data_IF_958673317738
#
_entry.id   IF_958673317738
#
_cell.length_a   1.000
_cell.length_b   1.000
_cell.length_c   1.000
_cell.angle_alpha   90.00
_cell.angle_beta   90.00
_cell.angle_gamma   90.00
#
_symmetry.space_group_name_H-M   'P 1'
#
loop_
_entity.id
_entity.type
_entity.pdbx_description
1 polymer ?
#
# COMPACT_ATOMS: atom_id res chain seq x y z
N UNK A 1 0.41 31.84 -24.13
CA UNK A 1 1.46 30.71 -23.03
C UNK A 1 0.37 30.28 -22.36
N UNK A 2 -0.84 29.69 -22.70
CA UNK A 2 -1.82 29.32 -22.01
C UNK A 2 -2.16 27.91 -22.70
N UNK A 3 -2.36 27.28 -23.82
CA UNK A 3 -3.14 26.46 -23.86
C UNK A 3 -2.36 24.85 -23.33
N UNK A 4 -1.16 25.04 -23.12
CA UNK A 4 -0.57 23.38 -22.44
C UNK A 4 -1.25 22.80 -21.36
N UNK A 5 -1.53 24.13 -20.15
CA UNK A 5 -1.84 23.41 -18.98
C UNK A 5 -3.23 22.87 -18.50
N UNK A 6 -4.07 23.05 -19.73
CA UNK A 6 -5.35 22.74 -19.74
C UNK A 6 -5.33 21.46 -20.17
N UNK A 7 -4.64 21.10 -21.15
CA UNK A 7 -4.53 19.88 -21.75
C UNK A 7 -4.11 18.68 -21.41
N UNK A 8 -3.03 18.83 -20.41
CA UNK A 8 -2.20 18.45 -19.49
C UNK A 8 -3.47 17.66 -18.37
N UNK A 9 -3.72 18.71 -17.78
CA UNK A 9 -4.95 18.96 -16.31
C UNK A 9 -6.20 17.58 -17.11
N UNK A 10 -6.48 17.90 -18.03
CA UNK A 10 -7.55 17.10 -18.60
C UNK A 10 -7.33 15.40 -18.88
N UNK A 11 -5.86 15.41 -19.35
CA UNK A 11 -5.64 13.82 -19.48
C UNK A 11 -5.29 13.29 -18.30
N UNK A 12 -4.62 14.09 -17.06
CA UNK A 12 -4.52 13.68 -16.07
C UNK A 12 -5.76 13.61 -14.80
N UNK A 13 -6.97 14.16 -15.44
CA UNK A 13 -8.04 13.83 -14.73
C UNK A 13 -9.04 12.28 -15.43
N UNK A 14 -8.51 12.57 -16.77
CA UNK A 14 -9.10 11.05 -17.42
C UNK A 14 -7.82 9.98 -17.17
N UNK A 15 -7.17 9.92 -16.78
CA UNK A 15 -6.23 8.76 -16.42
C UNK A 15 -6.89 8.41 -14.61
N UNK A 16 -6.74 9.23 -14.11
CA UNK A 16 -6.84 9.54 -12.71
C UNK A 16 -8.55 8.58 -12.74
N UNK A 17 -9.53 8.75 -13.62
CA UNK A 17 -10.70 8.29 -13.35
C UNK A 17 -11.13 7.54 -13.94
N UNK A 18 -9.94 6.72 -15.15
CA UNK A 18 -10.15 5.41 -15.63
C UNK A 18 -8.91 4.68 -14.55
N UNK A 19 -8.19 4.88 -13.66
CA UNK A 19 -7.88 4.28 -12.73
C UNK A 19 -8.75 3.79 -11.71
N UNK A 20 -9.35 5.13 -11.12
CA UNK A 20 -10.71 4.57 -10.05
C UNK A 20 -11.81 3.88 -10.90
N UNK A 21 -11.85 3.58 -12.47
CA UNK A 21 -12.59 2.90 -12.80
C UNK A 21 -12.03 1.60 -12.64
N UNK A 22 -11.19 0.81 -12.50
CA UNK A 22 -10.42 0.06 -12.32
C UNK A 22 -10.56 -0.62 -11.59
N UNK A 23 -10.83 0.11 -10.47
CA UNK A 23 -10.82 -0.78 -8.72
C UNK A 23 -11.54 -1.39 -8.46
N UNK A 24 -11.29 -2.77 -8.16
CA UNK A 24 -12.07 -3.95 -7.77
C UNK A 24 -13.12 -3.64 -6.94
N UNK A 25 -14.63 -4.15 -6.55
CA UNK A 25 -15.23 -3.43 -6.00
C UNK A 25 -15.17 -3.97 -4.73
N UNK A 26 -13.89 -4.93 -4.28
CA UNK A 26 -13.40 -5.45 -2.83
C UNK A 26 -12.28 -4.54 -2.03
N UNK A 27 -12.06 -2.78 -2.78
CA UNK A 27 -10.87 -2.46 -2.44
C UNK A 27 -11.60 -1.48 -1.43
N UNK A 28 -11.88 -2.20 -0.49
CA UNK A 28 -12.16 -1.28 1.02
C UNK A 28 -11.24 -1.62 2.28
N UNK A 29 -10.90 -0.99 3.06
CA UNK A 29 -10.73 0.47 3.35
C UNK A 29 -9.91 0.92 1.62
N UNK A 30 -10.55 2.07 0.73
CA UNK A 30 -10.17 2.58 -0.20
C UNK A 30 -9.11 4.01 0.59
N UNK A 31 -7.72 3.66 0.27
CA UNK A 31 -6.93 5.06 0.53
C UNK A 31 -7.17 6.47 -0.57
N UNK A 32 -7.54 7.54 -0.18
CA UNK A 32 -7.97 8.50 -0.44
C UNK A 32 -6.55 9.45 -1.05
N UNK A 33 -6.48 10.33 -1.89
CA UNK A 33 -5.16 10.61 -2.66
C UNK A 33 -4.39 11.16 -1.99
N UNK A 34 -4.87 11.90 -0.03
CA UNK A 34 -3.42 12.42 1.10
C UNK A 34 -3.10 10.85 1.42
N UNK A 35 -3.96 9.87 1.47
CA UNK A 35 -3.19 8.49 2.32
C UNK A 35 -2.53 7.87 1.27
N UNK A 36 -2.95 7.78 0.03
CA UNK A 36 -2.52 6.93 -0.55
C UNK A 36 -0.55 7.56 -1.38
N UNK A 37 -0.30 9.01 -1.24
CA UNK A 37 0.72 9.56 -1.59
C UNK A 37 1.53 9.42 -0.15
N UNK A 38 0.98 9.99 1.00
CA UNK A 38 2.01 8.89 2.19
C UNK A 38 2.46 7.59 2.59
N UNK A 39 1.34 6.71 2.06
CA UNK A 39 1.80 5.27 2.13
C UNK A 39 2.33 4.87 1.08
N UNK A 40 2.31 5.53 -0.24
CA UNK A 40 3.42 4.99 -1.22
C UNK A 40 5.12 5.76 -0.68
N UNK A 41 4.89 7.02 -0.25
CA UNK A 41 6.08 7.38 0.02
C UNK A 41 6.80 6.38 1.67
N UNK A 42 6.13 6.06 2.44
CA UNK A 42 6.39 5.33 3.26
C UNK A 42 7.10 4.03 2.84
N UNK A 43 6.24 3.10 1.55
CA UNK A 43 6.49 2.22 1.03
C UNK A 43 8.14 1.76 0.43
N UNK A 44 8.09 3.26 -0.06
CA UNK A 44 9.59 4.01 -0.45
C UNK A 44 10.70 3.95 0.18
N UNK A 45 10.58 4.76 1.61
CA UNK A 45 11.49 4.44 2.34
C UNK A 45 11.63 2.89 3.15
N UNK A 46 10.41 2.39 3.41
CA UNK A 46 10.82 0.65 3.59
C UNK A 46 11.82 0.10 2.56
N UNK A 47 10.96 0.51 1.32
CA UNK A 47 12.18 -0.63 0.34
C UNK A 47 13.63 -0.10 0.44
N UNK A 48 13.71 0.84 1.03
CA UNK A 48 15.45 1.28 1.00
C UNK A 48 16.08 0.41 1.83
N UNK A 49 15.24 0.23 3.09
CA UNK A 49 15.64 -0.51 4.13
C UNK A 49 15.67 -2.10 4.74
N UNK A 50 14.97 -2.58 2.84
CA UNK A 50 14.75 -4.08 2.76
C UNK A 50 13.80 -4.49 4.24
N UNK A 51 13.10 -3.53 4.42
CA UNK A 51 11.80 -4.15 5.32
C UNK A 51 10.60 -4.02 4.79
N UNK A 52 10.28 -4.74 3.08
CA UNK A 52 9.32 -4.94 2.85
C UNK A 52 9.35 -6.63 2.13
N UNK A 53 7.58 -7.04 2.37
CA UNK A 53 7.58 -8.49 1.94
C UNK A 53 6.59 -7.55 0.60
N UNK A 54 7.05 -8.87 -0.58
CA UNK A 54 6.26 -8.22 -2.30
C UNK A 54 5.91 -9.80 -2.28
N UNK A 55 4.43 -9.45 -3.02
CA UNK A 55 3.50 -10.47 -3.44
C UNK A 55 3.20 -11.25 -2.53
N UNK A 56 2.13 -12.20 -3.12
CA UNK A 56 0.84 -12.56 -2.59
C UNK A 56 1.68 -13.70 -1.56
N UNK A 57 2.27 -14.92 -2.28
CA UNK A 57 3.45 -15.60 -1.50
C UNK A 57 3.99 -15.04 -0.34
N UNK A 58 4.94 -14.22 -0.32
CA UNK A 58 5.79 -13.42 0.92
C UNK A 58 4.82 -12.84 1.79
N UNK A 59 3.91 -11.89 1.32
CA UNK A 59 3.24 -11.52 2.57
C UNK A 59 2.37 -12.66 3.15
N UNK A 60 1.38 -13.52 2.68
CA UNK A 60 0.81 -14.84 3.17
C UNK A 60 1.82 -15.59 4.67
N UNK A 61 3.29 -15.69 3.69
CA UNK A 61 4.11 -16.61 4.44
C UNK A 61 4.60 -15.68 5.79
N UNK A 62 4.65 -14.27 5.30
CA UNK A 62 4.71 -13.50 7.07
C UNK A 62 3.60 -13.03 7.57
N UNK A 63 2.64 -13.24 7.28
CA UNK A 63 1.67 -13.25 8.17
C UNK A 63 1.55 -14.24 8.75
N UNK A 64 2.11 -15.51 8.41
CA UNK A 64 1.65 -17.27 9.10
C UNK A 64 2.74 -17.31 9.80
N UNK A 65 3.86 -16.22 10.06
CA UNK A 65 4.85 -16.05 11.05
C UNK A 65 4.98 -15.45 11.51
N UNK A 66 3.79 -14.78 12.33
CA UNK A 66 3.58 -13.86 12.92
C UNK A 66 4.35 -12.64 12.80
N UNK A 67 4.67 -12.04 11.88
CA UNK A 67 5.58 -10.99 11.28
C UNK A 67 4.15 -9.74 11.21
N UNK A 68 4.24 -8.89 12.13
CA UNK A 68 3.29 -7.48 12.16
C UNK A 68 4.15 -6.71 11.23
N UNK A 69 2.87 -5.95 10.65
CA UNK A 69 3.40 -4.72 10.01
C UNK A 69 1.88 -3.90 8.99
N UNK A 70 2.17 -2.82 8.47
CA UNK A 70 0.91 -2.39 7.14
C UNK A 70 1.24 -2.64 6.19
N UNK A 71 -0.54 -3.61 5.68
CA UNK A 71 -0.40 -4.47 4.63
C UNK A 71 -1.30 -3.24 3.62
N UNK A 72 -0.57 -3.38 2.37
CA UNK A 72 -0.78 -2.08 0.91
C UNK A 72 -1.22 -3.06 0.18
N UNK A 73 -2.35 -2.57 -0.11
CA UNK A 73 -3.06 -3.77 -1.29
C UNK A 73 -3.45 -3.15 -2.58
N UNK A 74 -3.30 -3.23 -4.27
CA UNK A 74 -3.72 -3.00 -5.23
C UNK A 74 -5.39 -2.61 -4.92
N UNK A 75 -5.91 -1.97 -5.46
CA UNK A 75 -7.23 -1.75 -6.18
C UNK A 75 -7.46 -2.28 -7.47
N UNK A 76 -6.36 -2.51 -8.58
CA UNK A 76 -6.65 -3.01 -9.64
C UNK A 76 -6.25 -4.21 -9.78
N UNK A 77 -6.43 -4.80 -9.37
CA UNK A 77 -5.87 -6.22 -9.56
C UNK A 77 -6.94 -7.08 -10.38
N UNK A 78 -6.19 -7.79 -11.76
CA UNK A 78 -7.08 -8.88 -11.84
C UNK A 78 -6.51 -9.91 -11.98
N UNK A 79 -7.19 -11.21 -11.91
CA UNK A 79 -8.14 -11.45 -11.29
C UNK A 79 -8.93 -11.03 -9.99
N UNK A 80 -9.49 -11.08 -8.91
CA UNK A 80 -9.71 -10.98 -8.05
C UNK A 80 -9.46 -11.89 -7.09
N UNK A 81 -9.71 -12.82 -7.20
CA UNK A 81 -9.12 -14.42 -6.72
C UNK A 81 -8.00 -14.51 -5.99
N UNK A 82 -6.79 -13.45 -6.60
CA UNK A 82 -5.77 -13.37 -5.97
C UNK A 82 -5.23 -12.86 -4.66
N UNK A 83 -6.61 -11.70 -4.44
CA UNK A 83 -6.39 -11.12 -3.28
C UNK A 83 -7.69 -11.60 -2.28
N UNK A 84 -8.34 -11.78 -2.35
CA UNK A 84 -10.04 -11.90 -1.80
C UNK A 84 -9.49 -13.18 -0.34
N UNK A 85 -8.28 -13.75 -0.42
CA UNK A 85 -7.75 -14.27 0.72
C UNK A 85 -6.59 -13.37 1.76
N UNK A 86 -6.24 -12.50 1.29
CA UNK A 86 -5.02 -11.36 1.69
C UNK A 86 -5.63 -10.35 3.08
N UNK A 87 -6.77 -9.80 2.80
CA UNK A 87 -7.39 -9.21 4.23
C UNK A 87 -7.87 -10.25 4.90
N UNK A 88 -8.14 -11.07 4.67
CA UNK A 88 -8.66 -11.84 5.91
C UNK A 88 -8.03 -12.55 6.16
N UNK A 89 -6.92 -13.09 6.38
CA UNK A 89 -5.47 -12.89 6.67
C UNK A 89 -4.90 -11.57 7.54
N UNK A 90 -5.13 -10.78 7.14
CA UNK A 90 -4.89 -9.57 8.00
C UNK A 90 -5.78 -9.72 8.99
N UNK A 91 -7.26 -9.70 8.95
CA UNK A 91 -8.32 -9.73 10.07
C UNK A 91 -7.74 -10.15 11.31
N UNK A 92 -7.56 -11.65 10.76
CA UNK A 92 -7.23 -13.16 11.81
C UNK A 92 -5.94 -12.49 12.39
N UNK A 93 -4.89 -12.04 11.99
CA UNK A 93 -3.63 -11.54 12.58
C UNK A 93 -3.75 -10.19 12.89
N UNK A 94 -4.57 -9.41 13.30
CA UNK A 94 -4.57 -8.04 13.91
C UNK A 94 -3.66 -7.02 13.09
N UNK A 95 -3.70 -7.44 11.88
CA UNK A 95 -3.09 -6.38 10.49
C UNK A 95 -3.45 -5.48 10.03
N UNK A 96 -3.13 -4.09 10.38
CA UNK A 96 -4.19 -3.17 9.72
C UNK A 96 -3.78 -2.99 7.78
N UNK A 97 -4.76 -2.83 7.20
CA UNK A 97 -4.84 -3.26 5.69
C UNK A 97 -5.13 -1.70 4.94
N UNK A 98 -4.80 -1.87 3.56
CA UNK A 98 -5.57 -0.86 2.77
C UNK A 98 -5.15 -0.73 1.61
N UNK A 99 -6.13 -0.54 0.95
CA UNK A 99 -5.91 -0.06 -0.76
C UNK A 99 -5.41 1.29 -1.55
N UNK A 100 -4.62 0.59 -2.03
CA UNK A 100 -3.78 1.77 -3.35
C UNK A 100 -4.49 1.50 -4.41
N UNK A 101 -5.39 2.65 -5.12
CA UNK A 101 -5.44 2.51 -6.66
C UNK A 101 -5.43 2.27 -7.72
N UNK A 102 -3.78 2.03 -7.86
CA UNK A 102 -2.95 1.79 -8.49
C UNK A 102 -1.86 0.57 -8.46
N UNK A 103 -1.34 -0.34 -9.01
CA UNK A 103 -0.42 -1.74 -8.56
C UNK A 103 0.80 -1.02 -8.84
N UNK A 104 0.81 -0.72 -10.47
CA UNK A 104 2.16 0.35 -11.14
C UNK A 104 2.57 1.30 -9.81
N UNK A 105 2.05 2.20 -9.39
CA UNK A 105 2.69 3.05 -8.57
C UNK A 105 2.65 2.10 -6.61
N UNK A 106 2.52 1.25 -6.43
CA UNK A 106 2.88 0.10 -5.35
C UNK A 106 4.07 -0.53 -6.29
N UNK A 107 4.02 -0.72 -7.04
CA UNK A 107 5.23 -1.57 -7.80
C UNK A 107 6.59 -0.66 -7.83
N UNK A 108 6.47 0.43 -8.33
CA UNK A 108 7.44 1.88 -8.52
C UNK A 108 8.05 2.09 -6.51
N UNK A 109 6.91 2.24 -6.03
CA UNK A 109 7.47 2.49 -4.34
C UNK A 109 8.21 1.36 -3.82
N UNK A 110 7.81 -0.08 -4.29
CA UNK A 110 8.15 -1.17 -3.45
C UNK A 110 9.49 -1.29 -4.44
N UNK A 111 10.07 -0.14 -4.95
CA UNK A 111 11.54 -0.24 -5.91
C UNK A 111 11.67 -1.87 -6.78
N UNK A 112 10.42 -2.49 -7.33
CA UNK A 112 10.38 -3.31 -8.30
C UNK A 112 9.54 -3.48 -9.81
N UNK A 113 10.48 -3.75 -10.94
CA UNK A 113 9.75 -3.69 -12.37
C UNK A 113 8.45 -4.45 -12.73
N UNK A 114 8.43 -5.51 -11.82
CA UNK A 114 6.95 -5.98 -11.43
C UNK A 114 5.92 -5.87 -11.03
N UNK A 115 4.99 -5.61 -11.77
CA UNK A 115 3.36 -5.61 -10.95
C UNK A 115 3.26 -5.83 -9.85
N UNK A 116 3.44 -5.27 -8.75
CA UNK A 116 3.19 -6.03 -6.99
C UNK A 116 1.80 -5.54 -7.10
N UNK A 117 1.01 -6.76 -6.65
CA UNK A 117 -0.42 -7.03 -6.09
C UNK A 117 -0.40 -6.36 -4.87
N UNK A 118 0.21 -7.01 -3.75
CA UNK A 118 0.66 -6.76 -2.48
C UNK A 118 1.22 -6.56 -2.04
N UNK A 119 2.17 -5.70 -0.40
CA UNK A 119 2.99 -5.43 0.07
C UNK A 119 2.97 -5.24 1.38
N UNK A 120 3.95 -6.13 1.91
CA UNK A 120 3.79 -6.01 3.68
C UNK A 120 5.31 -5.28 3.69
N UNK A 121 4.61 -3.90 4.58
CA UNK A 121 6.00 -3.25 5.14
C UNK A 121 5.89 -3.90 6.60
N UNK A 122 7.13 -4.18 6.90
CA UNK A 122 7.06 -4.60 8.37
C UNK A 122 8.19 -3.61 9.32
N UNK A 123 7.63 -3.30 10.56
CA UNK A 123 7.86 -2.54 11.12
C UNK A 123 9.69 -2.99 12.04
N UNK A 124 9.93 -4.22 11.93
CA UNK A 124 11.11 -4.42 11.95
C UNK A 124 11.76 -5.29 10.62
N UNK A 125 13.15 -4.75 10.23
CA UNK A 125 14.21 -5.45 8.80
C UNK A 125 13.63 -7.23 9.47
N UNK A 126 13.94 -8.07 8.41
CA UNK A 126 14.02 -9.24 8.77
C UNK A 126 15.20 -9.66 8.58
N UNK A 127 16.27 -8.95 8.25
CA UNK A 127 17.74 -9.33 8.13
C UNK A 127 18.18 -8.14 8.21
N UNK A 128 19.21 -8.01 9.08
CA UNK A 128 20.15 -6.48 9.07
C UNK A 128 19.55 -5.88 10.66
N UNK A 129 20.47 -4.75 10.85
CA UNK A 129 19.91 -3.82 11.90
C UNK A 129 19.42 -2.49 11.05
N UNK A 130 19.19 -1.84 11.52
CA UNK A 130 18.91 -0.70 10.72
C UNK A 130 19.22 0.62 11.96
N UNK A 131 19.71 1.51 11.77
CA UNK A 131 20.08 2.41 12.55
C UNK A 131 18.55 2.64 13.56
N UNK A 132 18.92 3.38 14.69
CA UNK A 132 17.10 3.02 15.60
C UNK A 132 16.55 4.68 15.69
N UNK A 133 17.34 5.83 14.92
CA UNK A 133 16.69 6.99 14.19
C UNK A 133 16.00 6.59 13.10
N UNK A 134 16.26 5.81 12.10
CA UNK A 134 15.51 5.32 10.82
C UNK A 134 14.45 4.53 11.46
N UNK A 135 14.50 3.49 12.26
CA UNK A 135 13.80 2.35 13.15
C UNK A 135 12.79 3.53 13.59
N UNK A 136 12.97 4.26 14.32
CA UNK A 136 12.13 5.20 14.90
C UNK A 136 11.12 5.89 13.90
N UNK A 137 11.81 6.44 13.07
CA UNK A 137 11.16 7.41 11.88
C UNK A 137 10.32 6.89 11.24
N UNK A 138 10.51 5.37 11.29
CA UNK A 138 9.92 4.19 10.18
C UNK A 138 8.24 3.90 11.52
N UNK A 139 8.32 4.01 12.14
CA UNK A 139 7.46 3.54 13.55
C UNK A 139 6.73 4.63 13.67
N UNK A 140 7.39 6.02 13.59
CA UNK A 140 6.53 6.75 13.56
C UNK A 140 5.08 7.13 12.29
N UNK A 141 5.88 6.97 10.95
CA UNK A 141 5.08 7.01 9.70
C UNK A 141 4.12 5.59 10.03
N UNK A 142 4.32 5.02 10.35
CA UNK A 142 4.00 3.88 10.28
C UNK A 142 2.45 3.91 11.16
N UNK A 143 3.23 4.45 12.80
CA UNK A 143 1.74 5.04 13.41
C UNK A 143 0.34 5.86 12.82
N UNK A 144 1.14 6.73 11.99
CA UNK A 144 0.26 7.70 11.88
C UNK A 144 -0.44 7.14 10.09
N UNK A 145 0.00 6.32 10.13
CA UNK A 145 -0.74 5.55 8.95
C UNK A 145 -1.68 4.95 9.42
N UNK A 146 -1.39 3.84 10.68
CA UNK A 146 -2.51 3.05 11.37
C UNK A 146 -3.43 4.07 11.73
N UNK A 147 -3.60 5.22 12.13
CA UNK A 147 -3.94 6.22 13.01
C UNK A 147 -5.37 6.22 11.41
N UNK A 148 -4.50 6.44 10.16
CA UNK A 148 -5.24 7.70 9.70
C UNK A 148 -6.31 6.36 8.50
N UNK A 149 -5.58 4.90 8.67
CA UNK A 149 -6.43 4.04 8.24
C UNK A 149 -7.53 3.15 8.98
N UNK A 150 -7.42 3.26 10.09
CA UNK A 150 -8.15 3.16 11.50
C UNK A 150 -9.27 4.25 11.36
N UNK A 151 -9.15 5.13 11.48
CA UNK A 151 -10.23 6.13 10.61
C UNK A 151 -10.87 5.89 9.76
N UNK A 152 -10.53 5.65 8.62
CA UNK A 152 -11.28 5.04 7.05
C UNK A 152 -12.35 3.93 7.72
N UNK A 153 -11.29 3.11 8.40
CA UNK A 153 -12.11 1.94 8.57
C UNK A 153 -13.02 1.84 9.38
N UNK A 154 -13.60 2.55 10.59
CA UNK A 154 -14.21 3.11 11.41
C UNK A 154 -15.27 4.15 10.77
N UNK A 155 -15.23 4.57 9.66
CA UNK A 155 -16.39 5.75 9.09
C UNK A 155 -16.74 5.21 8.25
N UNK A 156 -16.29 3.52 7.40
CA UNK A 156 -17.12 2.88 6.77
C UNK A 156 -17.84 1.61 6.80
N UNK A 157 -17.38 1.41 8.44
CA UNK A 157 -18.34 0.27 9.26
C UNK A 157 -19.13 1.20 10.25
#
# INVERSE_FOLDING_TARGET
>A
MGSDSEAEKTQQKEKERKKMLAISPIAKPLAGKKLSKKTLKFVRKAAEHKCLKRGVKEVVKSIRRGHKGLCVIAGNISPIDVITHVPILCEEADIPYVYVPSKEDLATAGSTKRPTCCVLVLTKPTKGELSPEEQEKLKADYSHIVEDVSELTSSLF
#
